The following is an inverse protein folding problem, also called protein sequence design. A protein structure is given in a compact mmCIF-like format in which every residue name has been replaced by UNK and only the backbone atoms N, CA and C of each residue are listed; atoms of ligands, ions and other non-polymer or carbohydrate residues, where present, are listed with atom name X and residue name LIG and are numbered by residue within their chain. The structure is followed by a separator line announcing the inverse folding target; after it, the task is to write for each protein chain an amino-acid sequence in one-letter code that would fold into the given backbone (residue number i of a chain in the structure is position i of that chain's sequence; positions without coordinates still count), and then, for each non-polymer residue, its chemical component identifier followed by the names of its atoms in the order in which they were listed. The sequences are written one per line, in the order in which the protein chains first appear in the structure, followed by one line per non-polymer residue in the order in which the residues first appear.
data_IF_719521835144
#
_entry.id   IF_719521835144
#
_cell.length_a   1.000
_cell.length_b   1.000
_cell.length_c   1.000
_cell.angle_alpha   90.00
_cell.angle_beta   90.00
_cell.angle_gamma   90.00
#
_symmetry.space_group_name_H-M   'P 1'
#
loop_
_entity.id
_entity.type
_entity.pdbx_description
1 polymer ?
#
# COMPACT_ATOMS: atom_id res chain seq x y z
N UNK A 1 -7.42 20.25 -2.38
CA UNK A 1 -6.46 20.78 -2.97
C UNK A 1 -5.74 20.36 -1.82
N UNK A 2 -4.66 19.68 -1.97
CA UNK A 2 -3.78 18.60 -0.70
C UNK A 2 -2.84 20.18 -0.24
N UNK A 3 -2.50 20.81 0.75
CA UNK A 3 -2.25 21.25 1.35
C UNK A 3 -0.74 21.05 1.38
N UNK A 4 0.57 21.58 0.47
CA UNK A 4 1.42 20.71 0.63
C UNK A 4 2.90 21.32 1.41
N UNK A 5 2.01 22.54 2.73
CA UNK A 5 3.28 23.29 3.49
C UNK A 5 3.52 22.14 4.29
N UNK A 6 2.70 20.65 4.41
CA UNK A 6 2.92 19.77 6.12
C UNK A 6 3.97 18.62 5.95
N UNK A 7 4.59 18.69 4.40
CA UNK A 7 5.60 17.70 3.75
C UNK A 7 6.75 17.64 3.84
N UNK A 8 7.19 17.33 4.23
CA UNK A 8 9.21 17.16 4.37
C UNK A 8 9.60 17.98 3.10
N UNK A 9 10.66 19.03 2.71
CA UNK A 9 11.28 19.84 1.64
C UNK A 9 11.88 18.61 0.54
N UNK A 10 11.66 17.05 0.89
CA UNK A 10 12.10 16.43 -0.32
C UNK A 10 11.18 15.94 -0.59
N UNK A 11 9.66 16.09 -0.63
CA UNK A 11 8.68 15.57 -1.35
C UNK A 11 8.02 16.07 -2.92
N UNK A 12 7.91 14.56 -3.27
CA UNK A 12 7.49 15.16 -4.77
C UNK A 12 6.16 14.52 -4.93
N UNK A 13 5.19 15.55 -5.40
CA UNK A 13 3.64 15.02 -5.96
C UNK A 13 3.68 14.38 -7.08
N UNK A 14 3.50 13.32 -7.51
CA UNK A 14 3.59 12.49 -9.14
C UNK A 14 1.78 12.39 -9.02
N UNK A 15 0.73 12.67 -9.14
CA UNK A 15 -0.29 12.33 -9.50
C UNK A 15 -1.03 13.04 -10.84
N UNK A 16 -1.91 12.79 -11.23
CA UNK A 16 -2.74 12.67 -12.50
C UNK A 16 -1.91 12.20 -14.15
N UNK A 17 -0.76 11.57 -13.48
CA UNK A 17 0.17 10.62 -14.95
C UNK A 17 -0.91 9.45 -15.86
N UNK A 18 -0.16 9.57 -16.31
CA UNK A 18 -0.41 8.37 -17.18
C UNK A 18 -0.15 6.89 -17.09
N UNK A 19 -0.72 6.26 -17.36
CA UNK A 19 -0.35 4.82 -16.50
C UNK A 19 1.39 3.96 -16.70
N UNK A 20 1.86 3.95 -17.90
CA UNK A 20 3.13 3.92 -18.25
C UNK A 20 4.42 4.86 -17.55
N UNK A 21 3.96 6.11 -17.66
CA UNK A 21 5.03 7.07 -16.68
C UNK A 21 5.00 6.23 -15.53
N UNK A 22 3.64 6.26 -14.69
CA UNK A 22 3.71 5.79 -13.17
C UNK A 22 4.66 4.02 -13.48
N UNK A 23 4.16 3.51 -14.22
CA UNK A 23 5.15 2.19 -13.92
C UNK A 23 6.30 2.17 -14.03
N UNK A 24 6.62 3.28 -14.85
CA UNK A 24 8.01 3.58 -15.07
C UNK A 24 8.94 3.85 -13.45
N UNK A 25 8.24 4.94 -13.08
CA UNK A 25 8.61 5.88 -11.59
C UNK A 25 8.76 4.80 -10.78
N UNK A 26 7.51 3.51 -10.84
CA UNK A 26 7.80 2.69 -9.63
C UNK A 26 8.43 1.55 -9.66
N UNK A 27 8.80 1.02 -11.09
CA UNK A 27 9.84 0.45 -11.27
C UNK A 27 11.63 1.37 -10.09
N UNK A 28 11.59 1.90 -10.20
CA UNK A 28 12.80 2.82 -9.90
C UNK A 28 12.81 3.41 -8.52
N UNK A 29 12.01 3.02 -7.91
CA UNK A 29 11.63 3.00 -5.80
C UNK A 29 12.40 1.95 -5.44
N UNK A 30 12.72 2.57 -4.04
CA UNK A 30 13.20 1.47 -3.36
C UNK A 30 12.07 0.32 -2.68
N UNK A 31 11.03 0.87 -2.44
CA UNK A 31 9.68 0.54 -1.90
C UNK A 31 8.48 1.13 -2.65
N UNK A 32 7.84 0.98 -2.05
CA UNK A 32 6.09 1.46 -2.20
C UNK A 32 5.39 0.99 -0.97
N UNK A 33 4.34 1.88 -0.63
CA UNK A 33 3.86 1.84 0.31
C UNK A 33 2.19 1.86 -0.63
N UNK A 34 1.13 0.36 -0.21
CA UNK A 34 -0.02 0.71 -0.73
C UNK A 34 -0.70 0.69 0.18
N UNK A 35 -2.17 0.90 -0.57
CA UNK A 35 -3.31 0.52 0.02
C UNK A 35 -3.74 -0.89 -1.40
N UNK A 36 -4.97 -1.26 -0.90
CA UNK A 36 -5.47 -2.63 -2.02
C UNK A 36 -6.16 -1.68 -3.28
N UNK A 37 -5.45 -1.20 -4.20
CA UNK A 37 -5.78 -0.17 -4.98
C UNK A 37 -4.96 -1.20 -6.59
N UNK A 38 -5.44 -0.61 -7.89
CA UNK A 38 -4.35 -0.88 -8.87
C UNK A 38 -3.19 -0.64 -8.77
N UNK A 39 -2.47 0.49 -8.38
CA UNK A 39 -1.20 0.40 -8.24
C UNK A 39 -0.05 -0.39 -7.19
N UNK A 40 -1.01 -0.96 -6.46
CA UNK A 40 -0.44 -1.81 -5.44
C UNK A 40 -0.09 -3.70 -6.46
N UNK A 41 -0.49 -3.24 -7.86
CA UNK A 41 -1.08 -4.51 -8.71
C UNK A 41 0.47 -3.81 -9.88
N UNK A 42 0.21 -2.76 -10.23
CA UNK A 42 1.43 -2.56 -11.16
C UNK A 42 2.77 -2.71 -10.42
N UNK A 43 2.81 -2.03 -9.13
CA UNK A 43 4.27 -2.56 -8.48
C UNK A 43 4.85 -3.97 -8.19
N UNK A 44 3.59 -4.74 -7.77
CA UNK A 44 3.91 -6.09 -8.21
C UNK A 44 4.39 -6.77 -9.64
N UNK A 45 3.76 -6.06 -10.12
CA UNK A 45 4.54 -6.50 -11.94
C UNK A 45 5.64 -5.65 -12.02
N UNK A 46 5.97 -4.24 -11.40
CA UNK A 46 7.36 -4.07 -11.76
C UNK A 46 8.21 -4.86 -11.07
N UNK A 47 8.05 -5.42 -10.20
CA UNK A 47 8.95 -6.15 -9.25
C UNK A 47 9.56 -5.11 -8.45
N UNK A 48 8.89 -4.04 -7.87
CA UNK A 48 9.54 -3.41 -6.33
C UNK A 48 8.86 -4.14 -5.26
N UNK A 49 9.96 -3.60 -4.39
CA UNK A 49 9.82 -3.90 -2.97
C UNK A 49 8.19 -3.45 -2.83
N UNK A 50 7.28 -3.91 -2.04
CA UNK A 50 6.27 -2.79 -1.45
C UNK A 50 5.54 -3.62 -0.26
N UNK A 51 5.08 -2.54 0.73
CA UNK A 51 4.14 -2.49 1.83
C UNK A 51 2.82 -2.47 1.47
N UNK A 52 1.60 -3.59 1.35
CA UNK A 52 0.45 -3.68 0.81
C UNK A 52 -0.25 -3.59 2.27
N UNK A 53 -1.24 -2.68 2.08
CA UNK A 53 -1.60 -2.22 3.56
C UNK A 53 -3.24 -2.57 3.42
N UNK A 54 -3.78 -3.94 4.28
CA UNK A 54 -5.36 -4.41 3.88
C UNK A 54 -6.63 -4.09 5.44
N UNK A 55 -7.43 -3.99 5.13
CA UNK A 55 -7.98 -4.12 6.05
C UNK A 55 -9.92 -4.86 5.60
N UNK A 56 -10.56 -3.64 4.82
CA UNK A 56 -11.91 -3.85 4.32
C UNK A 56 -12.14 -5.39 3.65
N UNK A 57 -10.77 -5.36 2.41
CA UNK A 57 -10.94 -6.06 1.30
C UNK A 57 -9.83 -7.57 1.72
N UNK A 58 -10.40 -8.63 1.12
CA UNK A 58 -9.64 -10.09 1.19
C UNK A 58 -8.31 -9.96 0.71
N UNK A 59 -7.27 -9.87 0.70
CA UNK A 59 -5.38 -9.82 0.98
C UNK A 59 -5.58 -11.55 0.79
N UNK A 60 -6.05 -12.59 1.05
CA UNK A 60 -6.21 -13.76 0.42
C UNK A 60 -6.26 -14.14 -1.40
N UNK A 61 -7.44 -13.06 -1.67
CA UNK A 61 -7.57 -12.81 -3.07
C UNK A 61 -6.69 -11.82 -4.02
N UNK A 62 -6.67 -10.48 -3.50
CA UNK A 62 -6.33 -9.45 -3.75
C UNK A 62 -4.56 -9.03 -3.75
N UNK A 63 -3.99 -9.90 -2.80
CA UNK A 63 -2.56 -9.59 -2.19
C UNK A 63 -1.50 -9.15 -3.43
N UNK A 64 -0.56 -8.85 -3.44
CA UNK A 64 0.18 -8.64 -4.70
C UNK A 64 0.73 -9.99 -5.30
N UNK A 65 1.19 -9.63 -6.32
CA UNK A 65 1.56 -11.17 -6.32
C UNK A 65 3.07 -10.82 -6.77
N UNK A 66 3.92 -10.72 -6.07
CA UNK A 66 5.18 -10.88 -6.19
C UNK A 66 6.40 -11.29 -4.85
N UNK A 67 7.35 -11.83 -4.50
CA UNK A 67 7.90 -11.92 -3.40
C UNK A 67 8.89 -10.87 -2.88
N UNK A 68 8.54 -9.67 -2.86
CA UNK A 68 8.94 -8.97 -2.49
C UNK A 68 8.07 -7.92 -1.69
N UNK A 69 6.69 -8.35 -1.61
CA UNK A 69 5.75 -7.83 -0.61
C UNK A 69 5.06 -8.27 0.79
N UNK A 70 5.31 -7.38 1.61
CA UNK A 70 4.51 -7.65 2.73
C UNK A 70 3.65 -7.12 2.93
N UNK A 71 2.55 -8.00 3.66
CA UNK A 71 0.91 -7.53 3.51
C UNK A 71 0.57 -7.07 5.03
N UNK A 72 0.39 -6.22 5.22
CA UNK A 72 0.04 -5.62 6.40
C UNK A 72 -1.98 -5.38 7.35
N UNK A 73 -2.36 -6.35 7.80
CA UNK A 73 -3.73 -5.90 8.48
C UNK A 73 -3.34 -6.34 10.08
N UNK A 74 -4.33 -5.67 10.23
CA UNK A 74 -4.87 -5.82 12.15
C UNK A 74 -5.45 -7.16 12.14
N UNK A 75 -5.71 -8.04 11.51
CA UNK A 75 -6.65 -9.20 11.75
C UNK A 75 -7.46 -9.33 12.72
N UNK A 76 -8.48 -8.22 12.81
CA UNK A 76 -9.32 -7.76 13.64
C UNK A 76 -10.99 -8.77 13.32
N UNK A 77 -12.03 -9.21 14.31
CA UNK A 77 -13.02 -9.88 13.80
C UNK A 77 -13.74 -9.36 12.40
N UNK A 78 -13.71 -8.00 11.92
CA UNK A 78 -14.63 -7.26 11.39
C UNK A 78 -14.02 -7.51 10.11
N UNK A 79 -12.67 -8.24 10.10
CA UNK A 79 -11.90 -8.30 8.62
C UNK A 79 -11.44 -9.98 7.77
N UNK A 80 -12.11 -9.98 6.74
CA UNK A 80 -12.19 -9.17 5.68
C UNK A 80 -13.76 -9.20 6.05
N UNK A 81 -13.95 -7.80 5.48
CA UNK A 81 -15.56 -7.95 5.16
C UNK A 81 -16.31 -7.34 3.62
N UNK A 82 -15.63 -7.78 3.53
CA UNK A 82 -15.60 -7.76 1.60
C UNK A 82 -16.65 -8.34 0.67
N UNK A 83 -17.61 -7.82 0.28
CA UNK A 83 -19.14 -8.76 0.08
C UNK A 83 -19.84 -9.14 0.73
N UNK A 84 -19.73 -8.09 1.87
CA UNK A 84 -20.73 -7.97 2.99
C UNK A 84 -21.22 -6.79 3.32
N UNK A 85 -22.66 -6.38 3.71
CA UNK A 85 -22.94 -5.07 4.34
C UNK A 85 -22.41 -4.34 4.81
N UNK A 86 -21.24 -4.93 5.96
CA UNK A 86 -20.99 -4.42 6.89
C UNK A 86 -19.23 -3.36 5.76
N UNK A 87 -18.92 -3.68 4.83
CA UNK A 87 -18.14 -3.38 3.67
C UNK A 87 -18.66 -1.70 3.11
N UNK A 88 -19.83 -1.68 3.20
CA UNK A 88 -20.66 -0.26 2.47
C UNK A 88 -21.25 0.32 3.74
N UNK A 89 -21.99 0.20 4.89
CA UNK A 89 -22.10 0.50 5.96
C UNK A 89 -21.15 0.50 7.25
N UNK A 90 -19.93 0.21 7.19
CA UNK A 90 -19.04 0.51 8.49
C UNK A 90 -18.59 1.85 8.49
N UNK A 91 -18.78 3.07 9.30
CA UNK A 91 -18.28 4.35 9.28
C UNK A 91 -17.59 4.30 10.03
N UNK A 92 -16.37 3.77 10.93
CA UNK A 92 -15.52 3.73 12.13
C UNK A 92 -14.15 3.27 10.90
N UNK A 93 -14.44 2.19 10.37
CA UNK A 93 -12.63 1.46 9.59
C UNK A 93 -11.73 1.54 10.43
N UNK A 94 -11.87 0.95 11.56
CA UNK A 94 -10.84 0.64 12.55
C UNK A 94 -9.90 -0.53 11.70
N UNK A 95 -9.91 -1.12 10.90
CA UNK A 95 -9.64 -2.45 10.43
C UNK A 95 -8.37 -1.15 9.37
N UNK A 96 -8.73 -0.48 8.98
CA UNK A 96 -7.50 0.59 8.75
C UNK A 96 -6.70 1.30 9.87
N UNK A 97 -6.54 1.41 10.98
CA UNK A 97 -6.55 2.27 12.34
C UNK A 97 -5.19 1.88 12.37
N UNK A 98 -4.23 1.87 11.52
CA UNK A 98 -2.67 0.84 11.45
C UNK A 98 -1.49 1.99 11.34
N UNK A 99 -1.02 1.47 12.50
CA UNK A 99 0.14 2.08 13.09
C UNK A 99 1.65 2.60 12.34
N UNK A 100 1.77 3.93 12.31
CA UNK A 100 2.63 4.05 11.00
C UNK A 100 4.01 3.39 11.42
N UNK A 101 4.44 3.36 12.91
CA UNK A 101 5.77 2.94 12.91
C UNK A 101 6.29 1.34 12.08
N UNK A 102 4.51 0.83 12.52
CA UNK A 102 4.48 -1.11 12.10
C UNK A 102 4.82 -0.59 10.14
N UNK A 103 4.32 0.06 9.87
CA UNK A 103 4.42 0.29 8.16
C UNK A 103 6.14 0.61 8.06
N UNK A 104 6.79 1.35 8.85
CA UNK A 104 8.19 2.11 8.55
C UNK A 104 9.33 0.70 8.69
N UNK A 105 9.13 0.21 9.77
CA UNK A 105 9.91 -0.84 10.23
C UNK A 105 9.59 -2.40 9.12
N UNK A 106 8.57 -2.75 8.42
CA UNK A 106 8.44 -2.83 6.86
C UNK A 106 8.98 -2.56 6.03
N UNK A 107 8.79 -1.21 5.83
CA UNK A 107 9.50 -0.72 4.56
C UNK A 107 11.25 -0.81 4.87
N UNK A 108 11.64 -0.50 6.13
CA UNK A 108 12.89 -1.13 5.90
C UNK A 108 13.55 -1.87 6.02
N UNK A 109 12.89 -3.11 6.36
CA UNK A 109 13.41 -4.95 6.20
C UNK A 109 13.01 -5.10 4.72
N UNK A 110 11.99 -4.52 4.26
CA UNK A 110 12.24 -4.83 2.63
C UNK A 110 13.17 -4.03 1.77
N UNK A 111 13.70 -2.83 2.52
CA UNK A 111 14.60 -1.80 1.13
C UNK A 111 16.05 -3.02 1.98
N UNK A 112 16.51 -3.55 2.64
CA UNK A 112 17.34 -4.30 3.54
C UNK A 112 17.63 -5.61 2.44
N UNK A 113 16.97 -5.81 2.95
CA UNK A 113 16.53 -6.89 1.77
C UNK A 113 16.96 -7.32 0.67
N UNK A 114 15.99 -6.18 -0.12
CA UNK A 114 15.86 -6.02 -1.64
C UNK A 114 16.37 -4.66 -1.98
N UNK A 115 17.99 -4.78 -1.70
CA UNK A 115 18.95 -3.27 -2.31
C UNK A 115 18.38 -3.19 -3.46
N UNK A 116 18.25 -2.39 -4.37
CA UNK A 116 18.18 -1.21 -5.69
C UNK A 116 20.20 -1.87 -6.15
#
# INVERSE_FOLDING_TARGET
VVNRDIYPPKTAFMIGMELPDTAGIIKDLDCMINEDSGIMHVTAAMDTPQVAIFGPTSDIKNRPWNNKAAVIKQGLPCQPCQYTPKQTTCTRNVCMDISPELIVEEVKMLIEKFPK
#
